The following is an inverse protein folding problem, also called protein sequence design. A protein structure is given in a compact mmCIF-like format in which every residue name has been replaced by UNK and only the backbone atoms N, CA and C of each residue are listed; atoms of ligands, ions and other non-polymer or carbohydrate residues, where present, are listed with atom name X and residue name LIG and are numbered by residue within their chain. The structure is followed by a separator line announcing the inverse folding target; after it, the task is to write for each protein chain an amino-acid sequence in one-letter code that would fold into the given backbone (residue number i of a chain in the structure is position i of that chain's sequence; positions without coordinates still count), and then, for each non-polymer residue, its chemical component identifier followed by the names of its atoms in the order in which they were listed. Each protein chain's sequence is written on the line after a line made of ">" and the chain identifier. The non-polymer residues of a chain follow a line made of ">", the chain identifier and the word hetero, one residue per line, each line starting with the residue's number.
data_IF_960136289833
#
_entry.id   IF_960136289833
#
_cell.length_a   1.000
_cell.length_b   1.000
_cell.length_c   1.000
_cell.angle_alpha   90.00
_cell.angle_beta   90.00
_cell.angle_gamma   90.00
#
_symmetry.space_group_name_H-M   'P 1'
#
loop_
_entity.id
_entity.type
_entity.pdbx_description
1 polymer ?
#
# COMPACT_ATOMS: atom_id res chain seq x y z
N UNK A 1 11.70 -48.68 63.72
CA UNK A 1 10.99 -49.94 63.65
C UNK A 1 9.58 -49.03 63.05
N UNK A 2 8.69 -50.43 62.27
CA UNK A 2 7.74 -50.30 61.44
C UNK A 2 8.11 -49.53 60.17
N UNK A 3 7.88 -50.26 58.95
CA UNK A 3 6.87 -50.62 58.14
C UNK A 3 5.12 -49.45 57.83
N UNK A 4 5.19 -49.13 56.29
CA UNK A 4 4.62 -49.89 55.49
C UNK A 4 4.56 -49.59 54.33
N UNK A 5 4.20 -50.45 53.15
CA UNK A 5 3.70 -49.98 51.94
C UNK A 5 3.24 -49.27 51.64
N UNK A 6 3.17 -49.10 49.89
CA UNK A 6 2.06 -48.42 49.31
C UNK A 6 2.52 -48.41 47.66
N UNK A 7 1.97 -49.16 47.28
CA UNK A 7 1.94 -49.19 45.79
C UNK A 7 1.24 -48.59 44.89
N UNK A 8 0.99 -47.72 43.65
CA UNK A 8 0.36 -47.80 42.58
C UNK A 8 0.50 -47.24 41.34
N UNK A 9 0.28 -48.18 40.80
CA UNK A 9 0.56 -48.21 39.15
C UNK A 9 -0.42 -47.30 38.63
N UNK A 10 -0.08 -46.53 37.64
CA UNK A 10 -0.53 -46.62 36.25
C UNK A 10 0.72 -45.85 34.74
N UNK A 11 0.17 -46.30 33.66
CA UNK A 11 0.72 -46.92 32.49
C UNK A 11 1.40 -45.87 31.72
N UNK A 12 2.91 -46.58 31.36
CA UNK A 12 3.60 -45.84 30.20
C UNK A 12 2.70 -46.30 28.71
N UNK A 13 2.58 -44.79 28.18
CA UNK A 13 1.78 -44.78 26.56
C UNK A 13 3.05 -43.80 25.97
N UNK A 14 3.65 -44.56 25.22
CA UNK A 14 4.00 -44.16 24.22
C UNK A 14 3.10 -43.27 23.10
N UNK A 15 3.13 -42.35 22.86
CA UNK A 15 2.62 -41.69 21.57
C UNK A 15 3.34 -40.20 20.86
N UNK A 16 3.50 -40.88 19.67
CA UNK A 16 4.76 -40.60 18.45
C UNK A 16 4.11 -39.05 18.45
N UNK A 17 4.96 -38.10 17.68
CA UNK A 17 5.25 -37.05 16.98
C UNK A 17 4.41 -36.57 15.99
N UNK A 18 3.35 -36.44 15.31
CA UNK A 18 2.62 -36.84 14.32
C UNK A 18 2.41 -34.75 14.07
N UNK A 19 3.33 -34.59 12.38
CA UNK A 19 3.71 -33.29 11.87
C UNK A 19 1.82 -33.30 10.94
N UNK A 20 1.40 -32.17 11.32
CA UNK A 20 0.42 -31.94 10.34
C UNK A 20 0.42 -31.81 8.70
N UNK A 21 -0.02 -32.88 7.91
CA UNK A 21 0.14 -33.31 6.81
C UNK A 21 -1.30 -32.40 6.16
N UNK A 22 -0.14 -31.67 5.09
CA UNK A 22 -0.71 -30.80 4.19
C UNK A 22 -2.01 -31.48 3.09
N UNK A 23 -3.02 -31.76 3.23
CA UNK A 23 -4.65 -32.22 2.13
C UNK A 23 -4.55 -31.56 1.13
N UNK A 24 -4.25 -30.91 0.11
CA UNK A 24 -4.64 -30.88 -1.14
C UNK A 24 -5.77 -30.92 -1.76
N UNK A 25 -7.22 -30.48 -1.74
CA UNK A 25 -7.89 -31.09 -2.50
C UNK A 25 -7.81 -30.68 -3.96
N UNK A 26 -6.83 -31.51 -4.73
CA UNK A 26 -7.13 -31.40 -6.64
C UNK A 26 -8.73 -31.70 -6.59
N UNK A 27 -9.45 -30.68 -7.30
CA UNK A 27 -10.39 -30.67 -7.82
C UNK A 27 -9.90 -30.97 -9.66
N UNK A 28 -9.85 -31.72 -10.04
CA UNK A 28 -9.49 -31.81 -11.75
C UNK A 28 -10.64 -31.84 -12.36
N UNK A 29 -10.72 -30.27 -12.75
CA UNK A 29 -11.75 -30.04 -13.99
C UNK A 29 -11.21 -30.33 -15.46
N UNK A 30 -11.53 -31.86 -15.98
CA UNK A 30 -10.78 -32.44 -17.01
C UNK A 30 -11.58 -31.31 -18.30
N UNK A 31 -10.40 -30.83 -19.40
CA UNK A 31 -11.04 -30.14 -20.34
C UNK A 31 -11.89 -31.28 -21.64
N UNK A 32 -13.08 -30.77 -21.73
CA UNK A 32 -13.19 -31.20 -22.76
C UNK A 32 -14.72 -31.00 -23.14
N UNK A 33 -15.34 -29.91 -24.47
CA UNK A 33 -16.33 -29.81 -25.09
C UNK A 33 -17.02 -28.58 -25.28
N UNK A 34 -16.25 -28.06 -26.61
CA UNK A 34 -16.75 -27.13 -27.33
C UNK A 34 -17.97 -27.85 -27.95
N UNK A 35 -19.22 -27.26 -27.60
CA UNK A 35 -20.27 -27.17 -28.79
C UNK A 35 -21.36 -26.11 -28.11
N UNK A 36 -22.06 -25.94 -29.54
CA UNK A 36 -23.17 -25.14 -29.73
C UNK A 36 -23.55 -23.89 -29.08
N UNK A 37 -22.99 -22.58 -29.64
CA UNK A 37 -23.39 -21.60 -30.27
C UNK A 37 -24.28 -20.77 -30.98
N UNK A 38 -25.69 -21.06 -30.93
CA UNK A 38 -26.53 -20.65 -32.46
C UNK A 38 -26.21 -19.45 -33.21
N UNK A 39 -25.82 -19.74 -34.53
CA UNK A 39 -25.34 -18.70 -35.54
C UNK A 39 -26.64 -17.30 -35.35
N UNK A 40 -26.49 -15.85 -35.87
CA UNK A 40 -27.03 -15.13 -36.35
C UNK A 40 -26.45 -14.55 -36.78
N UNK A 41 -26.72 -13.98 -38.39
CA UNK A 41 -25.99 -14.01 -39.78
C UNK A 41 -26.56 -12.80 -40.05
N UNK A 42 -25.73 -11.74 -39.84
CA UNK A 42 -25.87 -9.93 -40.76
C UNK A 42 -24.20 -10.04 -41.72
N UNK A 43 -24.85 -10.03 -42.98
CA UNK A 43 -23.57 -10.17 -43.72
C UNK A 43 -23.07 -8.25 -43.77
N UNK A 44 -21.83 -8.09 -44.04
CA UNK A 44 -21.04 -7.10 -44.28
C UNK A 44 -19.98 -7.50 -45.06
N UNK A 45 -19.95 -7.32 -46.37
CA UNK A 45 -18.41 -7.58 -47.26
C UNK A 45 -17.54 -7.13 -47.06
N UNK A 46 -16.38 -8.11 -47.64
CA UNK A 46 -14.95 -7.63 -47.36
C UNK A 46 -14.12 -7.14 -48.71
N UNK A 47 -13.90 -5.95 -48.77
CA UNK A 47 -13.27 -5.21 -49.38
C UNK A 47 -11.55 -5.47 -49.06
N UNK A 48 -10.09 -5.78 -49.87
CA UNK A 48 -8.87 -5.94 -49.91
C UNK A 48 -8.32 -4.49 -49.88
N UNK A 49 -7.71 -4.30 -48.85
CA UNK A 49 -6.68 -3.27 -49.42
C UNK A 49 -5.49 -3.26 -49.75
N UNK A 50 -5.25 -2.02 -50.45
CA UNK A 50 -3.91 -2.25 -52.09
C UNK A 50 -2.82 -2.17 -50.97
N UNK A 51 -1.80 -2.80 -51.55
CA UNK A 51 -0.10 -2.67 -51.47
C UNK A 51 0.55 -1.92 -52.31
N UNK A 52 0.78 -0.91 -51.00
CA UNK A 52 2.02 0.24 -51.34
C UNK A 52 2.59 0.86 -50.78
N UNK A 53 3.84 1.18 -50.85
CA UNK A 53 4.54 1.79 -49.76
C UNK A 53 5.29 1.40 -48.13
N UNK A 54 6.00 0.39 -48.89
CA UNK A 54 7.64 -0.16 -48.07
C UNK A 54 8.50 1.05 -48.82
N UNK A 55 8.53 2.49 -47.21
CA UNK A 55 9.14 2.54 -46.89
C UNK A 55 9.68 3.09 -45.59
N UNK A 56 10.65 2.62 -44.43
CA UNK A 56 10.86 2.54 -43.30
C UNK A 56 11.30 4.11 -43.11
N UNK A 57 10.77 4.81 -41.96
CA UNK A 57 11.89 5.74 -41.48
C UNK A 57 11.67 4.66 -40.39
N UNK A 58 12.86 4.71 -39.29
CA UNK A 58 12.88 4.86 -38.00
C UNK A 58 13.03 5.92 -37.27
N UNK A 59 12.07 6.41 -36.52
CA UNK A 59 11.77 7.80 -35.96
C UNK A 59 12.70 7.72 -34.63
N UNK A 60 13.82 8.36 -34.53
CA UNK A 60 15.11 8.47 -33.81
C UNK A 60 14.37 8.33 -32.42
N UNK A 61 14.88 8.10 -31.70
CA UNK A 61 15.03 7.55 -29.90
C UNK A 61 14.74 9.10 -29.18
N UNK A 62 15.41 10.06 -29.63
CA UNK A 62 14.92 11.72 -29.39
C UNK A 62 13.53 11.78 -30.20
N UNK A 63 13.41 11.33 -30.63
CA UNK A 63 11.84 11.91 -30.93
C UNK A 63 10.63 11.74 -30.09
N UNK A 64 10.78 10.14 -29.76
CA UNK A 64 9.89 9.90 -28.70
C UNK A 64 9.81 10.19 -27.96
N UNK A 65 12.08 10.64 -27.29
CA UNK A 65 12.14 10.92 -25.65
C UNK A 65 11.03 12.76 -25.67
N UNK A 66 11.37 13.41 -26.86
CA UNK A 66 10.64 14.82 -27.02
C UNK A 66 9.18 14.55 -26.70
N UNK A 67 9.05 13.93 -27.22
CA UNK A 67 7.25 13.77 -27.68
C UNK A 67 6.62 13.09 -26.23
N UNK A 68 7.29 12.59 -24.95
CA UNK A 68 6.61 11.83 -23.69
C UNK A 68 7.42 13.57 -23.14
N UNK A 69 8.01 14.42 -23.10
CA UNK A 69 8.38 15.44 -22.50
C UNK A 69 7.12 16.42 -22.64
N UNK A 70 6.52 16.11 -23.93
CA UNK A 70 5.70 17.06 -24.20
C UNK A 70 3.75 16.84 -24.12
N UNK A 71 3.83 15.61 -23.13
CA UNK A 71 2.60 15.01 -22.80
C UNK A 71 1.62 15.01 -23.89
N UNK A 72 2.01 14.49 -25.05
CA UNK A 72 0.90 13.82 -26.45
C UNK A 72 0.91 12.31 -26.26
N UNK A 73 0.07 12.02 -25.88
CA UNK A 73 -0.80 10.22 -25.88
C UNK A 73 -0.82 10.49 -27.79
N UNK A 74 -1.02 9.25 -28.03
CA UNK A 74 -1.40 8.42 -29.84
C UNK A 74 -2.98 8.70 -29.90
N UNK A 75 -3.48 9.28 -28.31
CA UNK A 75 -4.69 8.92 -28.38
C UNK A 75 -5.39 10.75 -28.27
N UNK A 76 -4.74 11.60 -28.72
CA UNK A 76 -5.09 13.08 -28.80
C UNK A 76 -5.99 13.34 -27.75
N UNK A 77 -5.87 13.48 -26.34
CA UNK A 77 -6.83 13.72 -25.27
C UNK A 77 -5.51 14.54 -24.06
N UNK A 78 -5.27 15.73 -24.24
CA UNK A 78 -4.64 16.25 -23.30
C UNK A 78 -4.19 15.34 -22.25
N UNK A 79 -2.97 15.15 -21.59
CA UNK A 79 -2.94 14.36 -20.45
C UNK A 79 -2.82 16.13 -18.94
N UNK A 80 -3.56 16.13 -18.47
CA UNK A 80 -3.50 17.04 -17.39
C UNK A 80 -2.49 16.58 -15.92
N UNK A 81 -1.67 17.25 -16.46
CA UNK A 81 -0.61 17.49 -14.96
C UNK A 81 -1.31 17.97 -13.68
N UNK A 82 -2.14 16.94 -13.31
CA UNK A 82 -2.76 17.17 -12.01
C UNK A 82 -1.38 18.17 -10.98
N UNK A 83 -0.24 17.48 -11.25
CA UNK A 83 0.82 18.75 -9.95
C UNK A 83 0.47 20.15 -10.15
N UNK A 84 0.24 20.63 -11.20
CA UNK A 84 -0.25 22.08 -11.51
C UNK A 84 -1.25 22.64 -11.57
N UNK A 85 -2.62 21.36 -11.55
CA UNK A 85 -3.43 22.28 -11.68
C UNK A 85 -3.99 22.01 -10.24
N UNK A 86 -3.24 22.87 -8.92
CA UNK A 86 -3.96 22.71 -7.52
C UNK A 86 -5.33 23.55 -8.07
N UNK A 87 -6.17 23.31 -8.41
CA UNK A 87 -7.48 24.40 -8.39
C UNK A 87 -8.33 24.25 -6.98
N UNK A 88 -7.37 25.55 -6.56
CA UNK A 88 -8.08 25.97 -4.91
C UNK A 88 -9.00 26.36 -5.16
N UNK A 89 -9.88 26.60 -6.05
CA UNK A 89 -11.87 27.15 -6.09
C UNK A 89 -12.32 25.60 -6.29
N UNK A 90 -12.46 24.31 -6.09
CA UNK A 90 -13.09 22.90 -6.16
C UNK A 90 -13.77 22.84 -5.17
N UNK A 91 -14.58 22.65 -4.83
CA UNK A 91 -15.48 22.36 -3.61
C UNK A 91 -14.92 21.65 -2.78
N UNK A 92 -14.19 20.15 -3.25
CA UNK A 92 -13.72 19.27 -2.83
C UNK A 92 -12.06 19.70 -1.96
N UNK A 93 -11.40 20.08 -2.82
CA UNK A 93 -10.12 20.97 -2.42
C UNK A 93 -10.61 21.70 -1.03
N UNK A 94 -11.45 22.88 -0.72
CA UNK A 94 -11.65 23.62 -0.21
C UNK A 94 -12.34 22.86 0.97
N UNK A 95 -13.18 21.62 0.98
CA UNK A 95 -13.41 21.19 2.01
C UNK A 95 -12.16 20.01 2.95
N UNK A 96 -11.28 19.49 1.82
CA UNK A 96 -10.53 18.59 2.60
C UNK A 96 -8.97 19.92 3.03
N UNK A 97 -8.88 21.46 2.58
CA UNK A 97 -8.19 22.06 3.12
C UNK A 97 -9.01 22.38 4.59
N UNK A 98 -10.34 22.81 4.31
CA UNK A 98 -10.82 23.11 5.89
C UNK A 98 -10.91 22.02 6.67
N UNK A 99 -10.93 20.76 6.70
CA UNK A 99 -10.50 19.62 7.33
C UNK A 99 -9.36 19.68 8.09
N UNK A 100 -8.43 19.76 6.85
CA UNK A 100 -7.09 19.63 7.82
C UNK A 100 -6.65 21.02 8.20
N UNK A 101 -6.85 21.85 7.74
CA UNK A 101 -6.67 22.99 9.03
C UNK A 101 -7.45 22.72 10.93
N UNK A 102 -8.48 22.09 10.74
CA UNK A 102 -9.30 22.19 11.75
C UNK A 102 -8.51 20.28 12.38
N UNK A 103 -7.67 19.82 11.45
CA UNK A 103 -7.15 18.64 12.21
C UNK A 103 -5.92 19.42 12.97
N UNK A 104 -4.82 19.87 12.24
CA UNK A 104 -4.06 20.67 12.41
C UNK A 104 -4.14 21.32 13.66
N UNK A 105 -5.25 21.75 14.22
CA UNK A 105 -5.21 22.80 15.36
C UNK A 105 -5.88 21.97 16.53
N UNK A 106 -6.77 20.66 16.28
CA UNK A 106 -6.77 19.54 17.09
C UNK A 106 -5.73 19.24 17.64
N UNK A 107 -4.09 19.26 16.68
CA UNK A 107 -2.98 18.41 16.90
C UNK A 107 -2.43 19.73 17.83
N UNK A 108 -2.51 21.05 17.64
CA UNK A 108 -1.48 22.36 18.28
C UNK A 108 -2.34 22.33 20.01
N UNK A 109 -3.61 22.15 19.96
CA UNK A 109 -4.30 22.42 21.11
C UNK A 109 -3.62 20.92 22.48
N UNK A 110 -2.88 20.42 21.60
CA UNK A 110 -2.38 19.22 22.71
C UNK A 110 -3.90 18.13 23.64
N UNK A 111 -4.86 18.42 22.41
CA UNK A 111 -6.17 17.66 22.48
C UNK A 111 -5.84 16.34 22.04
N UNK A 112 -5.12 15.90 22.87
CA UNK A 112 -5.03 14.10 22.34
C UNK A 112 -6.55 13.76 21.97
N UNK A 113 -6.34 13.30 20.35
CA UNK A 113 -7.89 12.84 20.03
C UNK A 113 -8.31 11.70 20.78
N UNK A 114 -9.37 12.10 21.19
CA UNK A 114 -9.96 11.33 22.46
C UNK A 114 -9.19 9.70 22.24
N UNK A 115 -8.52 9.54 23.18
CA UNK A 115 -8.02 7.85 23.20
C UNK A 115 -9.32 7.10 23.52
N UNK A 116 -10.19 6.86 23.73
CA UNK A 116 -11.46 6.47 23.32
C UNK A 116 -12.21 6.35 22.38
N UNK A 117 -11.25 6.52 21.37
CA UNK A 117 -11.98 5.67 19.97
C UNK A 117 -11.67 4.17 19.36
N UNK A 118 -12.53 3.42 19.56
CA UNK A 118 -11.96 1.68 19.46
C UNK A 118 -11.30 1.42 18.15
N UNK A 119 -11.11 2.66 17.20
CA UNK A 119 -10.81 2.47 16.29
C UNK A 119 -8.86 2.41 16.34
N UNK A 120 -8.35 3.36 17.65
CA UNK A 120 -6.80 3.28 17.25
C UNK A 120 -6.04 1.99 17.87
N UNK A 121 -6.92 0.87 17.88
CA UNK A 121 -6.40 -0.35 17.96
C UNK A 121 -6.49 -1.08 16.87
N UNK A 122 -6.83 -0.68 15.62
CA UNK A 122 -6.74 -0.97 14.22
C UNK A 122 -6.13 -0.12 13.31
N UNK A 123 -5.62 -0.71 12.38
CA UNK A 123 -4.20 0.36 11.21
C UNK A 123 -5.89 0.93 10.68
N UNK A 124 -5.47 1.98 10.52
CA UNK A 124 -6.40 3.41 9.28
C UNK A 124 -6.57 2.63 8.08
N UNK A 125 -7.86 2.43 7.39
CA UNK A 125 -7.82 1.97 6.59
C UNK A 125 -7.53 0.71 6.13
N UNK A 126 -7.73 -0.07 7.24
CA UNK A 126 -7.84 -1.56 7.64
C UNK A 126 -9.22 -1.86 8.14
N UNK A 127 -10.29 -2.50 7.54
CA UNK A 127 -12.02 -1.99 8.37
C UNK A 127 -12.10 -3.78 8.03
N UNK A 128 -13.20 -4.11 8.70
CA UNK A 128 -13.66 -5.35 8.79
C UNK A 128 -13.81 -6.40 7.35
N UNK A 129 -14.22 -5.64 6.88
CA UNK A 129 -14.21 -6.14 4.99
C UNK A 129 -12.53 -6.92 4.47
N UNK A 130 -11.38 -5.92 4.61
CA UNK A 130 -10.10 -6.61 4.52
C UNK A 130 -9.64 -7.36 5.54
N UNK A 131 -10.35 -7.32 7.12
CA UNK A 131 -9.73 -8.38 7.64
C UNK A 131 -10.85 -9.80 7.18
N UNK A 132 -12.10 -9.42 6.49
CA UNK A 132 -13.26 -10.65 6.31
C UNK A 132 -12.50 -11.21 5.05
N UNK A 133 -11.45 -10.68 4.18
CA UNK A 133 -11.42 -11.39 3.00
C UNK A 133 -9.68 -11.68 3.21
N UNK A 134 -8.67 -11.08 3.78
CA UNK A 134 -7.97 -11.94 4.70
C UNK A 134 -8.22 -12.90 5.62
N UNK A 135 -8.85 -12.48 6.19
CA UNK A 135 -9.30 -14.08 7.42
C UNK A 135 -8.32 -13.84 8.91
N UNK A 136 -8.07 -12.90 9.11
CA UNK A 136 -7.42 -12.33 10.38
C UNK A 136 -6.97 -10.97 10.36
N UNK A 137 -6.87 -10.20 11.37
CA UNK A 137 -6.39 -8.84 11.65
C UNK A 137 -4.76 -8.54 11.11
N UNK A 138 -5.24 -7.75 10.56
CA UNK A 138 -3.57 -7.16 9.90
C UNK A 138 -2.90 -6.50 11.20
N UNK A 139 -1.68 -6.88 11.15
CA UNK A 139 -0.99 -6.21 11.70
C UNK A 139 -0.70 -6.85 13.53
N UNK A 140 -1.66 -7.78 14.00
CA UNK A 140 -1.64 -8.64 14.61
C UNK A 140 -0.24 -9.06 15.36
N UNK A 141 0.43 -9.48 14.27
CA UNK A 141 1.47 -10.14 14.53
C UNK A 141 2.88 -8.94 15.04
N UNK A 142 2.47 -7.66 15.37
CA UNK A 142 3.06 -6.59 16.12
C UNK A 142 3.82 -7.29 17.42
N UNK A 143 1.92 -7.72 18.04
CA UNK A 143 2.14 -8.64 19.37
C UNK A 143 3.24 -9.51 19.85
N UNK A 144 3.92 -10.56 18.72
CA UNK A 144 5.13 -10.90 19.24
C UNK A 144 6.09 -10.24 19.11
N UNK A 145 6.32 -9.48 17.73
CA UNK A 145 7.77 -8.56 18.18
C UNK A 145 7.63 -7.68 18.82
N UNK A 146 6.52 -7.23 19.73
CA UNK A 146 6.40 -6.16 20.98
C UNK A 146 7.00 -7.09 22.51
N UNK A 147 6.75 -8.19 22.61
CA UNK A 147 7.01 -9.09 23.51
C UNK A 147 8.70 -9.56 23.27
N UNK A 148 8.90 -10.15 22.04
CA UNK A 148 10.08 -10.18 21.82
C UNK A 148 11.65 -9.33 21.54
N UNK A 149 10.84 -7.86 21.90
CA UNK A 149 12.00 -6.78 21.65
C UNK A 149 11.34 -6.62 23.66
N UNK A 150 10.61 -6.56 23.75
CA UNK A 150 10.00 -6.14 25.33
C UNK A 150 9.65 -4.53 25.31
N UNK A 151 9.49 -3.84 24.50
CA UNK A 151 9.07 -2.36 23.71
C UNK A 151 7.39 -2.54 23.23
N UNK A 152 6.89 -1.43 23.86
CA UNK A 152 5.83 -1.66 22.99
C UNK A 152 5.50 -0.85 21.53
N UNK A 153 4.90 -1.44 21.12
CA UNK A 153 4.64 -2.16 19.55
C UNK A 153 5.05 -0.56 18.82
N UNK A 154 4.06 0.47 19.24
CA UNK A 154 4.83 1.92 18.92
C UNK A 154 5.78 2.49 18.90
N UNK A 155 6.65 2.08 19.83
CA UNK A 155 8.07 2.34 20.22
C UNK A 155 8.79 1.65 19.11
N UNK A 156 8.68 0.26 19.05
CA UNK A 156 9.40 -0.68 18.06
C UNK A 156 8.88 0.11 16.73
N UNK A 157 7.97 0.42 16.46
CA UNK A 157 7.60 1.09 14.91
C UNK A 157 8.13 2.06 14.73
N UNK A 158 8.50 2.94 15.74
CA UNK A 158 9.02 4.29 15.84
C UNK A 158 10.92 3.92 15.62
N UNK A 159 11.26 2.99 16.07
CA UNK A 159 12.58 2.72 16.45
C UNK A 159 12.93 2.20 14.72
N UNK A 160 12.19 1.71 14.30
CA UNK A 160 12.32 0.82 12.78
C UNK A 160 12.32 1.78 12.06
N UNK A 161 11.39 2.83 11.96
CA UNK A 161 11.21 3.63 11.00
C UNK A 161 12.70 4.75 11.34
N UNK A 162 12.93 4.96 12.70
CA UNK A 162 14.74 5.87 12.83
C UNK A 162 15.63 4.89 12.09
N UNK A 163 16.23 3.55 11.91
CA UNK A 163 17.01 2.58 11.91
C UNK A 163 16.72 2.43 10.02
N UNK A 164 15.52 3.27 9.61
CA UNK A 164 15.54 3.15 8.35
C UNK A 164 15.81 4.09 7.44
N UNK A 165 15.49 5.24 8.36
CA UNK A 165 16.37 6.86 7.75
C UNK A 165 17.54 6.57 7.70
N UNK A 166 17.99 5.98 8.44
CA UNK A 166 19.34 6.54 8.93
C UNK A 166 20.52 4.99 8.37
N UNK A 167 19.88 4.65 7.12
CA UNK A 167 20.12 4.08 5.85
C UNK A 167 19.90 5.22 4.70
N UNK A 168 19.23 5.88 4.33
CA UNK A 168 19.02 7.41 3.69
C UNK A 168 20.07 8.08 3.41
N UNK A 169 20.28 8.40 2.34
CA UNK A 169 21.13 9.68 1.56
C UNK A 169 20.82 10.86 2.15
N UNK A 170 21.38 11.68 2.31
CA UNK A 170 21.24 12.77 3.66
C UNK A 170 20.01 13.95 2.24
N UNK A 171 20.41 13.91 0.72
CA UNK A 171 19.29 14.31 0.25
C UNK A 171 17.72 14.00 0.48
N UNK A 172 17.36 12.80 0.47
CA UNK A 172 16.47 12.15 1.08
C UNK A 172 15.39 12.67 1.90
N UNK A 173 15.99 12.94 3.03
CA UNK A 173 15.11 13.75 4.22
C UNK A 173 15.88 14.76 4.40
N UNK A 174 15.99 15.71 4.55
CA UNK A 174 17.14 17.20 4.50
C UNK A 174 16.78 18.01 5.67
N UNK A 175 15.46 17.83 6.03
CA UNK A 175 15.28 17.95 7.53
C UNK A 175 15.71 17.54 8.45
N UNK A 176 16.09 16.14 8.26
CA UNK A 176 16.41 15.30 9.53
C UNK A 176 17.75 15.02 10.02
N UNK A 177 18.68 15.44 9.04
CA UNK A 177 20.04 15.93 9.30
C UNK A 177 20.28 17.24 9.79
N UNK A 178 19.48 18.23 9.33
CA UNK A 178 19.80 19.72 10.09
C UNK A 178 19.59 19.47 11.64
N UNK A 179 18.10 18.55 12.15
CA UNK A 179 18.36 18.38 13.75
C UNK A 179 19.44 17.68 14.57
N UNK A 180 20.49 16.93 13.49
CA UNK A 180 21.27 16.11 14.61
C UNK A 180 21.08 14.75 14.47
N UNK A 181 19.72 14.46 14.25
CA UNK A 181 18.94 12.62 14.61
C UNK A 181 19.52 11.96 13.53
N UNK A 182 20.80 12.30 12.86
CA UNK A 182 21.66 10.89 11.44
C UNK A 182 21.98 10.22 12.09
N UNK A 183 22.78 10.46 13.31
CA UNK A 183 23.91 9.46 13.94
C UNK A 183 23.16 8.38 15.11
N UNK A 184 21.99 8.06 14.99
CA UNK A 184 21.48 6.91 15.35
C UNK A 184 21.79 5.57 15.54
N UNK A 185 22.54 4.94 16.45
CA UNK A 185 23.60 3.44 16.34
C UNK A 185 22.98 2.71 17.26
N UNK A 186 22.51 1.32 16.17
CA UNK A 186 21.67 0.15 16.50
C UNK A 186 22.64 -1.01 16.82
N UNK A 187 22.51 -1.96 17.78
CA UNK A 187 22.65 -3.13 18.11
C UNK A 187 22.61 -4.17 16.54
N UNK A 188 23.51 -5.09 16.77
CA UNK A 188 23.21 -5.87 15.84
C UNK A 188 21.94 -6.85 16.05
N UNK A 189 21.67 -6.98 17.37
CA UNK A 189 20.18 -7.89 17.44
C UNK A 189 19.22 -6.43 17.30
N UNK A 190 19.51 -5.54 17.00
CA UNK A 190 18.18 -4.26 16.80
C UNK A 190 18.44 -4.10 15.42
N UNK A 191 18.87 -4.59 14.63
CA UNK A 191 19.32 -4.59 13.58
C UNK A 191 18.56 -6.13 12.77
N UNK A 192 18.99 -7.03 13.35
CA UNK A 192 18.27 -8.32 12.92
C UNK A 192 16.38 -8.28 13.20
N UNK A 193 16.25 -7.57 14.48
CA UNK A 193 14.91 -7.47 14.55
C UNK A 193 14.14 -6.49 13.60
N UNK A 194 14.81 -5.12 13.51
CA UNK A 194 14.17 -4.81 12.42
C UNK A 194 14.14 -4.98 10.81
N UNK A 195 15.02 -5.66 10.34
CA UNK A 195 15.18 -6.03 9.60
C UNK A 195 14.15 -7.62 8.85
N UNK A 196 13.63 -8.61 10.31
CA UNK A 196 12.67 -9.13 10.31
C UNK A 196 11.35 -8.78 10.12
N UNK A 197 11.41 -7.42 10.84
CA UNK A 197 10.13 -6.81 11.32
C UNK A 197 9.59 -6.31 9.91
N UNK A 198 10.43 -5.60 9.14
CA UNK A 198 10.04 -4.98 8.02
C UNK A 198 9.63 -6.18 6.80
N UNK A 199 10.43 -7.47 6.96
CA UNK A 199 10.21 -8.79 5.88
C UNK A 199 8.83 -8.87 6.02
N UNK A 200 8.33 -8.74 7.55
CA UNK A 200 7.25 -9.57 7.88
C UNK A 200 6.19 -8.32 7.19
N UNK A 201 5.93 -6.71 7.11
CA UNK A 201 5.33 -5.91 6.72
C UNK A 201 5.27 -5.68 5.41
N UNK A 202 6.42 -6.27 4.81
CA UNK A 202 5.89 -6.27 3.37
C UNK A 202 5.12 -7.63 3.23
N UNK A 203 5.59 -8.95 3.54
CA UNK A 203 4.46 -9.88 3.43
C UNK A 203 2.89 -9.68 3.83
N UNK A 204 2.89 -9.20 4.74
CA UNK A 204 1.41 -8.48 5.16
C UNK A 204 1.17 -7.80 3.72
N UNK A 205 1.84 -6.78 3.61
CA UNK A 205 1.67 -5.78 2.19
C UNK A 205 1.35 -7.09 1.00
N UNK A 206 1.87 -7.90 1.02
CA UNK A 206 1.83 -9.25 -0.12
C UNK A 206 0.44 -9.53 0.13
N UNK A 207 -0.18 -10.11 1.45
CA UNK A 207 -1.32 -10.67 1.92
C UNK A 207 -2.86 -10.30 1.36
N UNK A 208 -2.14 -8.23 1.80
CA UNK A 208 -3.66 -7.93 1.52
C UNK A 208 -3.88 -7.78 -0.17
N UNK A 209 -2.63 -7.38 -0.84
CA UNK A 209 -2.12 -7.65 -1.91
C UNK A 209 -3.20 -8.36 -3.12
N UNK A 210 -2.78 -10.15 -2.82
CA UNK A 210 -3.43 -11.21 -3.38
C UNK A 210 -4.18 -11.74 -2.46
N UNK A 211 -4.65 -11.01 -1.13
CA UNK A 211 -6.30 -10.77 -1.28
C UNK A 211 -7.37 -9.86 -2.18
N UNK A 212 -6.94 -9.13 -2.20
CA UNK A 212 -7.97 -8.07 -3.33
C UNK A 212 -7.62 -7.75 -4.77
N UNK A 213 -6.56 -8.28 -5.04
CA UNK A 213 -5.62 -7.59 -6.41
C UNK A 213 -5.32 -9.41 -7.24
N UNK A 214 -5.82 -10.57 -6.90
CA UNK A 214 -5.46 -12.34 -7.06
C UNK A 214 -4.95 -12.17 -9.01
N UNK A 215 -5.57 -11.51 -9.88
CA UNK A 215 -4.36 -11.74 -11.09
C UNK A 215 -3.27 -10.81 -10.95
N UNK A 216 -3.30 -9.40 -10.45
CA UNK A 216 -2.66 -8.56 -10.47
C UNK A 216 -1.02 -9.27 -9.24
N UNK A 217 -1.49 -9.82 -8.53
CA UNK A 217 -0.64 -9.98 -7.37
C UNK A 217 0.17 -11.21 -8.48
N UNK A 218 0.06 -12.19 -8.81
CA UNK A 218 0.44 -12.97 -9.88
C UNK A 218 1.08 -12.74 -10.54
N UNK A 219 0.91 -11.56 -11.44
CA UNK A 219 1.93 -10.62 -12.16
C UNK A 219 3.38 -10.16 -11.35
N UNK A 220 2.73 -9.73 -10.30
CA UNK A 220 3.93 -9.43 -9.61
C UNK A 220 5.33 -10.34 -9.07
N UNK A 221 4.38 -11.68 -9.08
CA UNK A 221 5.49 -13.00 -8.22
C UNK A 221 6.84 -12.81 -9.48
N UNK A 222 6.48 -12.48 -10.71
CA UNK A 222 7.34 -12.82 -11.85
C UNK A 222 8.55 -11.59 -11.74
N UNK A 223 8.22 -10.82 -11.17
CA UNK A 223 9.23 -9.96 -11.12
C UNK A 223 10.46 -10.12 -10.17
N UNK A 224 11.70 -9.44 -9.72
CA UNK A 224 12.58 -9.32 -8.84
C UNK A 224 11.71 -8.98 -7.24
N UNK A 225 12.22 -9.97 -6.50
CA UNK A 225 12.42 -9.54 -5.11
C UNK A 225 11.90 -8.18 -4.87
N UNK A 226 12.67 -7.38 -4.95
CA UNK A 226 12.78 -5.84 -4.18
C UNK A 226 11.77 -4.94 -5.23
N UNK A 227 11.73 -5.18 -6.24
CA UNK A 227 10.24 -4.73 -7.17
C UNK A 227 8.66 -5.15 -6.78
N UNK A 228 9.06 -6.50 -6.37
CA UNK A 228 7.73 -7.26 -5.87
C UNK A 228 7.09 -6.91 -4.67
N UNK A 229 8.25 -6.30 -3.92
CA UNK A 229 8.24 -5.85 -2.61
C UNK A 229 7.66 -4.67 -2.37
N UNK A 230 8.26 -4.10 -2.91
CA UNK A 230 8.16 -2.51 -3.94
C UNK A 230 6.54 -1.93 -3.90
N UNK A 231 6.00 -2.73 -4.76
CA UNK A 231 4.54 -2.98 -5.54
C UNK A 231 3.99 -3.22 -4.67
N UNK A 232 4.10 -4.11 -3.81
CA UNK A 232 2.91 -4.24 -2.61
C UNK A 232 2.53 -3.43 -1.27
N UNK A 233 3.93 -3.01 -0.72
CA UNK A 233 3.60 -1.66 -0.16
C UNK A 233 3.01 -0.34 -0.99
N UNK A 234 3.00 -0.53 -1.95
CA UNK A 234 2.57 0.76 -2.84
C UNK A 234 0.85 0.41 -2.83
N UNK A 235 0.53 -0.98 -3.26
CA UNK A 235 -0.52 -1.27 -3.46
C UNK A 235 -1.20 -1.36 -1.96
N UNK A 236 -0.69 -2.14 -0.72
CA UNK A 236 -1.13 -1.72 0.16
C UNK A 236 -1.77 -0.34 0.88
N UNK A 237 -0.88 0.79 0.74
CA UNK A 237 -1.04 1.89 0.71
C UNK A 237 -2.55 2.63 -0.40
N UNK A 238 -2.29 2.31 -1.11
CA UNK A 238 -3.22 2.21 -1.54
C UNK A 238 -4.67 1.96 -1.87
N UNK A 239 -4.82 0.53 -1.35
CA UNK A 239 -5.84 0.20 -0.67
C UNK A 239 -6.27 0.82 0.53
N UNK A 240 -5.52 1.27 1.45
CA UNK A 240 -5.98 1.58 2.30
C UNK A 240 -6.45 3.22 2.57
N UNK A 241 -6.24 3.79 1.55
CA UNK A 241 -6.58 4.78 1.44
C UNK A 241 -8.47 4.92 0.32
N UNK A 242 -8.22 3.46 -0.10
CA UNK A 242 -9.74 3.26 -1.08
C UNK A 242 -10.28 3.33 0.40
N UNK A 243 -10.31 2.41 1.21
CA UNK A 243 -11.06 1.83 2.41
C UNK A 243 -11.17 2.84 3.17
N UNK A 244 -10.18 4.03 3.67
CA UNK A 244 -10.67 5.41 4.25
C UNK A 244 -11.89 6.24 3.47
N UNK A 245 -12.23 5.96 2.21
CA UNK A 245 -13.13 6.27 1.37
C UNK A 245 -14.50 5.94 1.94
N UNK A 246 -14.57 4.60 1.48
CA UNK A 246 -15.50 3.46 1.15
C UNK A 246 -16.03 2.55 2.19
N UNK A 247 -15.21 3.28 3.93
CA UNK A 247 -15.46 2.64 5.09
C UNK A 247 -17.02 3.20 5.09
N UNK A 248 -18.18 2.22 5.66
CA UNK A 248 -19.26 2.67 6.04
C UNK A 248 -18.88 3.25 7.78
N UNK A 249 -19.96 4.45 7.86
CA UNK A 249 -19.76 5.23 8.94
C UNK A 249 -21.05 5.08 9.47
N UNK A 250 -21.93 4.10 10.23
CA UNK A 250 -23.17 4.47 10.31
C UNK A 250 -23.33 4.78 12.01
N UNK A 251 -22.52 5.26 12.58
CA UNK A 251 -22.29 5.60 13.80
C UNK A 251 -21.87 6.77 13.67
N UNK A 252 -21.63 7.79 13.02
CA UNK A 252 -20.89 8.92 12.62
C UNK A 252 -22.06 10.00 12.57
N UNK A 253 -22.31 11.12 13.07
CA UNK A 253 -23.14 12.55 13.21
C UNK A 253 -22.88 12.61 11.65
N UNK A 254 -21.85 12.76 11.04
CA UNK A 254 -21.67 13.82 9.80
C UNK A 254 -20.57 12.55 9.02
N UNK A 255 -21.47 11.56 8.70
CA UNK A 255 -19.90 10.53 7.77
C UNK A 255 -19.13 11.31 6.89
N UNK A 256 -19.59 12.34 6.47
CA UNK A 256 -18.21 13.30 4.88
C UNK A 256 -17.39 14.10 6.17
N UNK A 257 -18.05 14.83 7.19
CA UNK A 257 -16.87 15.43 8.18
C UNK A 257 -15.95 14.26 8.72
N UNK A 258 -16.53 13.27 8.88
CA UNK A 258 -15.72 12.41 9.96
C UNK A 258 -14.46 11.65 8.37
N UNK A 259 -15.32 11.21 7.56
CA UNK A 259 -13.80 10.75 6.24
C UNK A 259 -13.26 12.04 5.55
N UNK A 260 -13.46 12.83 5.86
CA UNK A 260 -13.17 14.47 5.39
C UNK A 260 -11.80 14.65 6.78
N UNK A 261 -11.84 14.47 7.53
CA UNK A 261 -10.80 14.19 8.59
C UNK A 261 -10.10 13.07 8.76
N UNK A 262 -10.50 11.48 8.33
CA UNK A 262 -9.54 10.74 8.03
C UNK A 262 -8.71 10.81 6.90
N UNK A 263 -9.39 11.54 5.67
CA UNK A 263 -8.77 11.53 4.48
C UNK A 263 -7.32 12.85 5.35
N UNK A 264 -7.41 13.89 5.82
CA UNK A 264 -6.95 15.00 6.00
C UNK A 264 -5.50 14.38 7.28
N UNK A 265 -6.11 13.54 7.80
CA UNK A 265 -5.17 12.65 8.45
C UNK A 265 -3.78 12.42 8.03
N UNK A 266 -4.26 10.96 6.87
CA UNK A 266 -3.99 10.52 5.80
C UNK A 266 -2.71 11.12 5.25
N UNK A 267 -3.49 12.79 4.49
CA UNK A 267 -2.68 13.61 3.58
C UNK A 267 -1.80 13.73 4.68
N UNK A 268 -1.63 14.63 5.82
CA UNK A 268 -0.86 14.65 6.51
C UNK A 268 -0.14 14.01 6.78
N UNK A 269 -0.20 12.59 7.35
CA UNK A 269 1.01 11.31 7.27
C UNK A 269 1.73 11.19 6.04
N UNK A 270 0.85 10.69 4.83
CA UNK A 270 2.01 11.09 3.68
C UNK A 270 2.97 11.91 3.64
N UNK A 271 2.89 13.04 3.86
CA UNK A 271 4.01 14.49 3.42
C UNK A 271 4.95 13.92 4.87
N UNK A 272 4.23 13.52 5.81
CA UNK A 272 5.38 13.59 6.90
C UNK A 272 6.18 12.49 6.84
N UNK A 273 5.68 11.16 6.06
CA UNK A 273 6.63 10.59 5.15
C UNK A 273 7.51 10.58 4.26
N UNK A 274 7.26 11.19 3.51
CA UNK A 274 7.72 11.65 2.81
C UNK A 274 8.48 12.63 2.50
N UNK A 275 8.62 13.67 2.99
CA UNK A 275 9.26 14.57 3.91
C UNK A 275 10.49 14.32 4.69
N UNK A 276 9.79 13.84 5.93
CA UNK A 276 11.03 13.43 7.31
C UNK A 276 10.80 11.98 7.59
N UNK A 277 10.76 11.01 6.75
CA UNK A 277 10.08 9.65 7.08
C UNK A 277 10.39 9.33 8.20
N UNK A 278 8.89 10.10 8.70
CA UNK A 278 8.36 10.06 10.01
C UNK A 278 6.83 9.12 9.41
N UNK A 279 6.80 7.79 10.40
CA UNK A 279 5.76 6.78 10.19
C UNK A 279 5.23 6.64 11.59
N UNK A 280 3.93 6.04 11.51
CA UNK A 280 2.80 5.86 11.95
C UNK A 280 2.22 4.21 12.69
N UNK A 281 2.47 3.70 11.75
CA UNK A 281 1.99 2.15 11.78
C UNK A 281 3.14 1.23 11.48
N UNK A 282 2.77 0.07 11.59
CA UNK A 282 3.91 -0.90 10.37
C UNK A 282 3.76 -0.98 9.44
N UNK A 283 2.75 -0.87 8.66
CA UNK A 283 2.32 -0.64 7.17
C UNK A 283 3.05 0.32 6.63
N UNK A 284 3.44 1.57 6.93
CA UNK A 284 4.07 2.43 6.82
C UNK A 284 5.92 1.98 6.69
N UNK A 285 5.97 0.83 7.37
CA UNK A 285 7.82 0.42 7.08
C UNK A 285 8.12 0.49 5.31
N UNK A 286 7.27 -0.16 4.92
CA UNK A 286 7.33 -1.23 3.76
C UNK A 286 7.43 0.12 2.76
N UNK A 287 6.49 1.52 2.90
CA UNK A 287 6.54 2.75 2.42
C UNK A 287 7.86 3.17 2.64
N UNK A 288 7.75 3.37 3.76
CA UNK A 288 9.25 4.26 4.23
C UNK A 288 10.60 3.31 3.50
N UNK A 289 10.63 2.23 3.33
CA UNK A 289 11.96 1.37 3.06
C UNK A 289 11.92 1.38 1.16
N UNK A 290 10.71 1.78 1.08
CA UNK A 290 10.68 2.02 -0.99
C UNK A 290 11.28 3.77 -0.86
N UNK A 291 11.26 4.41 0.17
CA UNK A 291 11.56 5.93 -0.71
C UNK A 291 13.17 5.98 0.39
N UNK A 292 13.47 5.26 1.09
CA UNK A 292 14.71 5.11 1.57
C UNK A 292 15.13 4.73 -0.05
N UNK A 293 15.08 3.67 -0.69
CA UNK A 293 15.72 2.49 -1.72
C UNK A 293 15.43 3.67 -2.95
N UNK A 294 14.55 3.92 -2.92
CA UNK A 294 13.90 4.97 -4.54
C UNK A 294 13.96 6.56 -3.99
N UNK A 295 15.26 7.19 -3.84
CA UNK A 295 14.75 8.46 -3.10
C UNK A 295 13.82 9.47 -4.15
N UNK A 296 14.11 9.19 -5.60
CA UNK A 296 13.26 10.18 -6.50
C UNK A 296 11.95 9.59 -6.86
N UNK A 297 11.34 9.09 -5.93
CA UNK A 297 9.93 8.00 -5.73
C UNK A 297 9.13 9.91 -5.16
N UNK A 298 8.64 10.05 -6.91
CA UNK A 298 7.69 11.30 -6.13
C UNK A 298 6.68 10.81 -5.39
N UNK A 299 6.33 12.26 -4.75
CA UNK A 299 5.03 12.55 -4.01
C UNK A 299 3.44 12.52 -4.76
N UNK A 300 4.08 13.36 -5.47
CA UNK A 300 2.79 13.75 -6.50
C UNK A 300 1.41 12.63 -6.86
N UNK A 301 1.89 10.91 -7.36
CA UNK A 301 1.10 9.90 -8.05
C UNK A 301 0.20 10.34 -6.58
N UNK A 302 0.90 9.38 -5.04
CA UNK A 302 -0.10 9.43 -4.26
C UNK A 302 -1.09 10.51 -3.59
N UNK A 303 -0.43 11.90 -3.48
CA UNK A 303 -1.32 12.85 -3.50
C UNK A 303 -2.27 12.96 -4.42
N UNK A 304 -2.14 12.48 -5.54
CA UNK A 304 -3.47 12.68 -6.61
C UNK A 304 -4.37 11.76 -6.30
N UNK A 305 -3.50 10.67 -5.91
CA UNK A 305 -4.63 9.10 -5.50
C UNK A 305 -5.67 10.06 -4.56
N UNK A 306 -5.47 10.53 -3.09
CA UNK A 306 -6.21 11.38 -2.22
C UNK A 306 -6.88 12.19 -3.28
N UNK A 307 -6.57 13.06 -3.94
CA UNK A 307 -7.42 14.13 -4.22
C UNK A 307 -8.76 13.55 -5.16
N UNK A 308 -8.01 12.17 -6.30
CA UNK A 308 -8.90 11.82 -6.89
C UNK A 308 -10.00 11.01 -6.24
N UNK A 309 -10.06 10.44 -5.19
CA UNK A 309 -10.76 9.86 -4.02
C UNK A 309 -11.94 11.13 -3.76
N UNK A 310 -11.57 12.16 -3.45
CA UNK A 310 -12.62 13.21 -3.07
C UNK A 310 -13.36 13.80 -4.43
N UNK A 311 -12.91 13.66 -5.72
CA UNK A 311 -14.12 13.76 -6.52
C UNK A 311 -14.90 13.23 -6.79
N UNK A 312 -15.02 11.67 -6.29
CA UNK A 312 -16.18 10.86 -6.13
C UNK A 312 -16.93 11.00 -5.44
N UNK A 313 -17.15 12.01 -5.00
CA UNK A 313 -18.16 11.94 -3.74
C UNK A 313 -19.26 12.94 -3.93
N UNK A 314 -20.68 12.01 -4.06
CA UNK A 314 -21.66 12.29 -4.73
C UNK A 314 -22.12 13.50 -4.50
N UNK A 315 -22.24 15.12 -4.89
CA UNK A 315 -22.34 16.70 -4.74
C UNK A 315 -20.64 17.59 -4.38
N UNK A 316 -19.53 16.85 -4.80
CA UNK A 316 -18.32 17.47 -4.73
C UNK A 316 -17.69 17.61 -6.37
N UNK A 317 -17.66 16.51 -6.99
CA UNK A 317 -17.64 16.51 -8.06
C UNK A 317 -17.69 15.64 -9.72
N UNK A 318 -17.44 16.33 -10.49
CA UNK A 318 -17.64 15.40 -11.83
C UNK A 318 -16.44 14.01 -12.49
N UNK A 319 -17.46 13.32 -12.77
CA UNK A 319 -16.47 11.86 -13.24
C UNK A 319 -15.22 12.75 -13.87
N UNK A 320 -14.24 11.96 -13.69
CA UNK A 320 -12.98 11.58 -14.37
C UNK A 320 -12.30 10.51 -13.73
N UNK A 321 -12.14 9.38 -13.39
CA UNK A 321 -11.49 8.22 -12.48
C UNK A 321 -11.01 7.24 -13.41
N UNK A 322 -9.22 6.88 -13.56
CA UNK A 322 -8.47 5.92 -13.93
C UNK A 322 -7.46 6.60 -14.64
N UNK A 323 -6.15 7.15 -13.96
CA UNK A 323 -5.01 7.12 -14.01
C UNK A 323 -3.65 7.09 -13.01
N UNK A 324 -3.96 7.44 -11.78
CA UNK A 324 -3.51 7.12 -10.64
C UNK A 324 -2.25 6.30 -10.18
N UNK A 325 -2.62 4.66 -10.40
CA UNK A 325 -1.84 3.54 -10.20
C UNK A 325 -1.04 3.09 -11.11
N UNK A 326 -1.11 3.32 -12.36
CA UNK A 326 -0.21 3.07 -13.77
C UNK A 326 0.68 4.49 -13.79
N UNK A 327 0.43 5.42 -12.92
CA UNK A 327 1.73 6.36 -12.69
C UNK A 327 2.89 5.86 -12.01
N UNK A 328 2.38 5.23 -10.60
CA UNK A 328 3.42 4.72 -9.19
C UNK A 328 3.85 3.73 -9.97
N UNK A 329 3.42 2.71 -10.45
CA UNK A 329 3.90 1.09 -10.77
C UNK A 329 4.76 1.53 -11.77
N UNK A 330 4.52 2.60 -12.64
CA UNK A 330 5.28 2.91 -14.20
C UNK A 330 6.71 3.47 -13.71
N UNK A 331 6.74 4.84 -12.12
CA UNK A 331 7.91 5.10 -11.43
C UNK A 331 8.57 4.02 -10.89
N UNK A 332 8.24 2.98 -10.28
CA UNK A 332 8.82 2.47 -9.62
C UNK A 332 9.93 1.05 -10.84
N UNK A 333 8.52 0.84 -11.42
CA UNK A 333 9.30 -0.81 -12.38
C UNK A 333 10.21 0.19 -13.36
N UNK A 334 10.13 1.29 -13.75
CA UNK A 334 11.20 2.04 -14.58
C UNK A 334 12.15 2.70 -13.78
N UNK A 335 12.90 2.50 -12.56
CA UNK A 335 13.89 3.01 -11.94
C UNK A 335 14.67 1.73 -11.70
N UNK A 336 14.04 0.55 -11.90
CA UNK A 336 14.87 -1.05 -11.67
C UNK A 336 15.60 -1.22 -12.71
N UNK A 337 15.25 -0.61 -14.27
CA UNK A 337 15.52 -0.81 -15.89
C UNK A 337 16.99 0.00 -15.57
N UNK A 338 17.36 0.72 -14.54
CA UNK A 338 18.97 1.84 -14.69
C UNK A 338 19.41 1.26 -13.65
N UNK A 339 19.83 0.18 -12.82
CA UNK A 339 20.88 -0.21 -11.94
C UNK A 339 21.24 -1.80 -12.76
#
# INVERSE_FOLDING_TARGET
>A
MESVTGLAMLPRTSTAFSQPKCQSRTIRRDSQLWATVPQQKDDVSVESPPQSMLEGHGSSKEKIANELSLGKTLDGGPVIDFGAVKDDKSRAEMALSAARKKYEASLKEGVKGDSQHPSRQRLMGINDEVVAEVGYEIGEFMKEFAEESGMDADVLVQKCGTYLRSKAGQATFPQMWQSGNGNAEFSAEEIALFDRLLDRAYEESGIVTAAFAKTFYLGTQVLPEPAMKAIWAVYVWCRRTDEIVDAPRPEAVDPDAEMLSDLSEWEIRLERLFDRGEVVDVLDLPLLDCKVKYPSLPITPFSDMIRGMLMDIPGLGRRDMIHGMNYIFTAIVWQEQWV
#
